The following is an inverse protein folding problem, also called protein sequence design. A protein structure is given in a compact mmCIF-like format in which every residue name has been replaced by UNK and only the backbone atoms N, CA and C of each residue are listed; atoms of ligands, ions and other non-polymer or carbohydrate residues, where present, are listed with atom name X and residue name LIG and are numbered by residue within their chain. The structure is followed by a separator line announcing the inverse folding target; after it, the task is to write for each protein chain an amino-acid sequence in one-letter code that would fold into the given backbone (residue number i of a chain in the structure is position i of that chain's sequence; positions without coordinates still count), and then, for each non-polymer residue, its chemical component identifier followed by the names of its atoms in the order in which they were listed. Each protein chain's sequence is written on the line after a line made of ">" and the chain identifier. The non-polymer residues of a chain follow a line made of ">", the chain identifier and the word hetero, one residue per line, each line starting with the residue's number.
data_IF_311128192627
#
_entry.id   IF_311128192627
#
_cell.length_a   1.000
_cell.length_b   1.000
_cell.length_c   1.000
_cell.angle_alpha   90.00
_cell.angle_beta   90.00
_cell.angle_gamma   90.00
#
_symmetry.space_group_name_H-M   'P 1'
#
loop_
_entity.id
_entity.type
_entity.pdbx_description
1 polymer ?
#
# COMPACT_ATOMS: atom_id res chain seq x y z
N UNK A 1 -4.36 0.47 -12.98
CA UNK A 1 -5.23 1.14 -14.57
C UNK A 1 -6.54 1.32 -14.17
N UNK A 2 -6.08 2.67 -13.52
CA UNK A 2 -6.85 4.01 -13.48
C UNK A 2 -6.27 5.16 -14.39
N UNK A 3 -7.63 6.05 -14.43
CA UNK A 3 -7.88 7.39 -15.27
C UNK A 3 -7.78 8.03 -14.15
N UNK A 4 -7.98 9.65 -14.30
CA UNK A 4 -8.35 10.36 -13.56
C UNK A 4 -8.79 11.26 -15.05
N UNK A 5 -9.56 11.96 -15.24
CA UNK A 5 -9.86 13.00 -16.02
C UNK A 5 -10.49 14.01 -15.77
N UNK A 6 -9.47 15.24 -15.97
CA UNK A 6 -9.64 16.69 -15.63
C UNK A 6 -10.58 17.66 -16.39
N UNK A 7 -11.05 18.33 -16.31
CA UNK A 7 -11.87 19.27 -16.96
C UNK A 7 -11.28 20.16 -18.16
N UNK A 8 -10.16 20.56 -17.99
CA UNK A 8 -8.89 21.05 -19.09
C UNK A 8 -8.00 20.34 -19.89
N UNK A 9 -7.30 19.44 -18.80
CA UNK A 9 -6.51 18.61 -18.95
C UNK A 9 -6.98 17.16 -19.92
N UNK A 10 -7.84 16.58 -19.54
CA UNK A 10 -8.77 15.59 -20.47
C UNK A 10 -8.10 14.67 -19.59
N UNK A 11 -7.88 12.98 -19.92
CA UNK A 11 -7.76 11.79 -19.33
C UNK A 11 -5.83 11.97 -19.52
N UNK A 12 -5.77 11.60 -18.20
CA UNK A 12 -4.82 11.20 -17.64
C UNK A 12 -4.12 9.88 -16.88
N UNK A 13 -3.58 8.94 -17.17
CA UNK A 13 -3.15 8.06 -16.36
C UNK A 13 -2.81 8.61 -14.48
N UNK A 14 -3.60 7.26 -13.49
CA UNK A 14 -3.46 8.08 -12.10
C UNK A 14 -2.01 7.99 -11.78
N UNK A 15 -0.87 7.34 -12.27
CA UNK A 15 0.73 7.61 -11.91
C UNK A 15 1.15 8.94 -12.47
N UNK A 16 0.53 9.52 -13.72
CA UNK A 16 0.90 10.96 -13.71
C UNK A 16 0.60 11.50 -13.48
N UNK A 17 -0.51 11.89 -13.23
CA UNK A 17 -1.63 12.93 -12.14
C UNK A 17 -1.26 13.12 -10.91
N UNK A 18 -0.78 11.77 -10.44
CA UNK A 18 0.16 12.20 -9.10
C UNK A 18 1.35 12.64 -8.69
N UNK A 19 2.26 12.85 -10.08
CA UNK A 19 3.43 13.61 -9.99
C UNK A 19 3.08 14.93 -10.91
N UNK A 20 1.95 15.30 -11.03
CA UNK A 20 1.60 16.33 -11.91
C UNK A 20 1.92 18.02 -10.80
N UNK A 21 2.27 18.69 -11.09
CA UNK A 21 1.98 19.95 -10.15
C UNK A 21 0.84 20.46 -9.81
N UNK A 22 0.42 20.78 -8.64
CA UNK A 22 -0.65 21.13 -8.50
C UNK A 22 -1.03 22.64 -9.54
N UNK A 23 -2.15 22.54 -10.54
CA UNK A 23 -3.29 23.85 -10.91
C UNK A 23 -4.36 23.97 -10.20
N UNK A 24 -4.84 24.91 -11.35
CA UNK A 24 -6.24 25.10 -11.03
C UNK A 24 -7.53 25.02 -11.72
N UNK A 25 -7.06 23.34 -12.08
CA UNK A 25 -7.88 22.41 -13.07
C UNK A 25 -8.95 21.58 -12.31
N UNK A 26 -9.87 21.04 -12.13
CA UNK A 26 -10.99 20.37 -12.09
C UNK A 26 -11.11 19.19 -11.95
N UNK A 27 -10.63 18.45 -11.27
CA UNK A 27 -10.88 16.78 -11.17
C UNK A 27 -12.59 15.99 -11.24
N UNK A 28 -12.79 15.94 -12.63
CA UNK A 28 -13.81 15.45 -13.01
C UNK A 28 -14.71 14.38 -12.53
N UNK A 29 -13.60 13.46 -12.73
CA UNK A 29 -14.11 11.57 -12.37
C UNK A 29 -12.78 11.04 -12.72
N UNK A 30 -12.91 10.10 -11.43
CA UNK A 30 -11.89 8.52 -11.60
C UNK A 30 -12.31 7.18 -12.68
N UNK A 31 -11.71 6.99 -13.29
CA UNK A 31 -11.89 5.57 -13.86
C UNK A 31 -10.96 4.68 -13.86
N UNK A 32 -12.27 3.51 -12.61
CA UNK A 32 -11.31 2.72 -12.54
C UNK A 32 -11.62 1.19 -12.86
N UNK A 33 -10.84 0.52 -13.97
CA UNK A 33 -10.36 -0.51 -15.18
C UNK A 33 -11.21 -2.01 -13.93
N UNK A 34 -12.51 -2.29 -13.89
CA UNK A 34 -12.53 -3.37 -13.04
C UNK A 34 -11.53 -4.56 -13.19
N UNK A 35 -10.52 -5.41 -12.45
CA UNK A 35 -9.91 -6.38 -12.98
C UNK A 35 -9.84 -7.11 -11.42
N UNK A 36 -10.38 -8.57 -11.85
CA UNK A 36 -9.78 -9.64 -10.82
C UNK A 36 -8.70 -9.19 -10.04
N UNK A 37 -8.45 -8.88 -8.90
CA UNK A 37 -7.53 -8.59 -8.37
C UNK A 37 -7.41 -9.32 -6.79
N UNK A 38 -6.29 -9.64 -6.38
CA UNK A 38 -6.01 -10.66 -4.66
C UNK A 38 -5.39 -9.38 -4.21
N UNK A 39 -6.18 -8.35 -2.90
CA UNK A 39 -5.87 -7.30 -2.49
C UNK A 39 -6.52 -7.28 -1.06
N UNK A 40 -5.88 -6.75 0.03
CA UNK A 40 -6.33 -6.47 1.09
C UNK A 40 -5.51 -5.27 1.94
N UNK A 41 -6.70 -4.10 2.14
CA UNK A 41 -6.14 -3.34 2.67
C UNK A 41 -6.52 -3.12 3.89
N UNK A 42 -5.86 -2.57 4.69
CA UNK A 42 -5.68 -2.23 6.08
C UNK A 42 -5.49 -0.78 6.58
N UNK A 43 -5.78 -0.55 7.71
CA UNK A 43 -5.72 0.71 8.54
C UNK A 43 -5.25 0.68 9.89
N UNK A 44 -4.89 1.69 10.22
CA UNK A 44 -4.90 1.74 12.33
C UNK A 44 -5.57 2.92 12.28
N UNK A 45 -6.53 2.94 13.39
CA UNK A 45 -7.05 4.58 13.59
C UNK A 45 -7.15 4.40 15.34
N UNK A 46 -7.16 5.71 15.44
CA UNK A 46 -7.15 5.89 16.68
C UNK A 46 -8.59 5.76 17.93
N UNK A 47 -9.54 6.10 16.25
CA UNK A 47 -10.99 6.26 16.81
C UNK A 47 -11.52 5.28 15.30
N UNK A 48 -13.06 5.04 15.87
CA UNK A 48 -13.69 4.24 14.87
C UNK A 48 -13.53 4.91 13.63
N UNK A 49 -14.14 6.27 13.93
CA UNK A 49 -14.23 7.35 12.76
C UNK A 49 -13.06 8.15 12.19
N UNK A 50 -12.42 8.62 13.20
CA UNK A 50 -10.88 9.28 12.79
C UNK A 50 -10.63 8.84 11.66
N UNK A 51 -9.01 9.93 11.18
CA UNK A 51 -8.60 9.45 9.43
C UNK A 51 -7.48 8.41 9.97
N UNK A 52 -6.88 7.50 9.28
CA UNK A 52 -5.81 6.34 9.66
C UNK A 52 -4.79 7.17 10.29
N UNK A 53 -3.97 6.52 11.07
CA UNK A 53 -2.83 6.85 11.34
C UNK A 53 -1.92 6.84 10.63
N UNK A 54 -2.30 5.20 10.19
CA UNK A 54 -1.28 4.59 8.47
C UNK A 54 -2.72 3.55 7.76
N UNK A 55 -2.64 3.89 6.90
CA UNK A 55 -3.36 3.01 5.69
C UNK A 55 -1.89 2.40 4.84
N UNK A 56 -2.59 0.55 4.74
CA UNK A 56 -1.64 -0.25 3.99
C UNK A 56 -2.59 -0.60 3.22
N UNK A 57 -2.45 -0.73 1.47
CA UNK A 57 -2.71 -1.42 0.62
C UNK A 57 -1.93 -2.61 -0.23
N UNK A 58 -2.00 -3.53 -0.33
CA UNK A 58 -0.83 -4.63 -1.03
C UNK A 58 -1.91 -5.49 -1.88
N UNK A 59 -1.43 -5.32 -3.00
CA UNK A 59 -1.66 -6.06 -4.43
C UNK A 59 -0.83 -7.35 -4.78
N UNK A 60 -1.58 -8.23 -4.30
CA UNK A 60 -0.53 -9.99 -5.20
C UNK A 60 -1.04 -9.67 -6.30
N UNK A 61 0.04 -10.01 -7.40
CA UNK A 61 -0.13 -10.27 -8.88
C UNK A 61 1.49 -11.19 -9.28
N UNK A 62 0.89 -11.89 -10.37
CA UNK A 62 1.77 -12.51 -11.35
C UNK A 62 3.18 -11.66 -11.65
N UNK A 63 2.95 -10.48 -11.56
CA UNK A 63 4.03 -9.57 -12.10
C UNK A 63 4.86 -9.18 -10.68
N UNK A 64 4.24 -9.79 -8.98
CA UNK A 64 4.96 -9.40 -8.65
C UNK A 64 4.01 -8.71 -6.93
N UNK A 65 4.58 -8.19 -6.17
CA UNK A 65 3.86 -7.74 -5.04
C UNK A 65 3.78 -6.09 -5.11
N UNK A 66 2.85 -5.13 -4.92
CA UNK A 66 2.75 -3.89 -4.70
C UNK A 66 2.23 -3.28 -3.74
N UNK A 67 2.82 -2.66 -2.82
CA UNK A 67 2.11 -1.82 -1.32
C UNK A 67 2.19 -0.77 -1.78
N UNK A 68 1.05 0.07 -1.11
CA UNK A 68 0.84 1.20 -1.41
C UNK A 68 0.72 1.73 0.62
N UNK A 69 1.36 2.96 0.67
CA UNK A 69 0.77 2.93 1.58
C UNK A 69 0.92 4.96 1.96
N UNK A 70 -0.89 5.04 2.87
CA UNK A 70 -1.49 6.59 3.08
C UNK A 70 -0.77 6.65 4.30
N UNK A 71 -1.57 8.14 4.52
CA UNK A 71 -1.68 8.33 5.77
C UNK A 71 -0.72 8.88 6.30
N UNK A 72 0.56 8.92 5.88
CA UNK A 72 1.93 8.69 6.49
C UNK A 72 2.28 10.90 6.85
N UNK A 73 1.59 11.60 6.85
CA UNK A 73 1.38 13.23 6.51
C UNK A 73 2.64 13.72 5.77
N UNK A 74 1.84 12.58 4.19
CA UNK A 74 2.30 13.22 2.93
C UNK A 74 1.20 12.43 1.92
N UNK A 75 2.11 12.62 0.75
CA UNK A 75 1.88 11.82 -0.33
C UNK A 75 1.24 10.25 -0.42
N UNK A 76 0.91 9.26 -0.96
CA UNK A 76 0.99 7.94 -1.00
C UNK A 76 2.18 7.84 -1.10
N UNK A 77 3.13 6.60 -0.62
CA UNK A 77 4.19 5.93 -1.28
C UNK A 77 3.53 4.44 -1.45
N UNK A 78 4.51 4.39 -2.96
CA UNK A 78 4.03 2.97 -3.58
C UNK A 78 5.64 2.12 -3.56
N UNK A 79 5.37 1.10 -3.13
CA UNK A 79 6.82 0.26 -2.75
C UNK A 79 6.31 -0.74 -3.64
N UNK A 80 7.61 -1.46 -4.30
CA UNK A 80 7.47 -2.35 -5.07
C UNK A 80 8.71 -3.26 -4.28
N UNK A 81 8.54 -4.64 -4.94
CA UNK A 81 9.27 -5.46 -4.53
C UNK A 81 10.95 -5.99 -5.11
N UNK A 82 12.07 -4.58 -4.96
CA UNK A 82 13.08 -4.39 -5.62
C UNK A 82 14.10 -5.61 -5.61
N UNK A 83 13.74 -6.36 -4.25
CA UNK A 83 14.47 -7.27 -3.77
C UNK A 83 14.68 -8.64 -3.66
N UNK A 84 13.11 -8.62 -4.35
CA UNK A 84 12.56 -9.89 -5.07
C UNK A 84 12.54 -10.96 -3.47
N UNK A 85 12.05 -10.33 -2.57
CA UNK A 85 11.75 -10.94 -1.60
C UNK A 85 10.90 -11.98 -1.09
N UNK A 86 9.54 -11.65 -2.23
CA UNK A 86 8.41 -12.26 -2.24
C UNK A 86 8.43 -12.95 -3.35
N UNK A 87 9.53 -13.11 -4.48
CA UNK A 87 9.23 -13.87 -5.73
C UNK A 87 9.17 -15.51 -5.07
N UNK A 88 8.53 -15.82 -6.05
CA UNK A 88 8.02 -17.23 -5.98
C UNK A 88 7.07 -17.98 -4.90
N UNK A 89 6.13 -16.80 -3.82
CA UNK A 89 5.80 -16.97 -2.89
C UNK A 89 4.62 -18.02 -3.13
N UNK A 90 4.12 -18.00 -4.40
CA UNK A 90 3.22 -18.98 -4.16
C UNK A 90 3.77 -20.74 -3.74
N UNK A 91 4.64 -21.23 -4.47
CA UNK A 91 5.25 -22.33 -4.11
C UNK A 91 6.27 -22.33 -3.33
N UNK A 92 6.14 -21.97 -2.07
CA UNK A 92 6.69 -21.23 -1.06
C UNK A 92 6.29 -22.22 0.20
N UNK A 93 6.93 -22.88 1.02
CA UNK A 93 6.18 -23.66 2.35
C UNK A 93 5.46 -22.63 3.15
N UNK A 94 5.24 -22.93 3.94
CA UNK A 94 4.64 -22.24 5.17
C UNK A 94 5.52 -21.66 5.58
N UNK A 95 6.93 -22.12 6.22
CA UNK A 95 7.35 -21.35 6.55
C UNK A 95 8.24 -20.39 5.89
N UNK A 96 8.89 -20.81 4.86
CA UNK A 96 9.51 -20.05 3.86
C UNK A 96 8.31 -18.93 3.64
N UNK A 97 7.10 -18.87 3.80
CA UNK A 97 6.38 -17.82 3.30
C UNK A 97 6.26 -16.72 4.66
N UNK A 98 6.31 -17.36 5.65
CA UNK A 98 6.33 -16.56 6.96
C UNK A 98 7.49 -16.12 6.88
N UNK A 99 8.82 -16.60 6.72
CA UNK A 99 9.98 -15.86 6.65
C UNK A 99 10.12 -14.63 5.86
N UNK A 100 9.80 -14.62 4.68
CA UNK A 100 9.74 -14.00 3.19
C UNK A 100 9.04 -12.70 3.65
N UNK A 101 7.55 -12.98 3.95
CA UNK A 101 6.89 -11.69 4.58
C UNK A 101 7.21 -11.24 5.72
N UNK A 102 7.83 -11.62 6.58
CA UNK A 102 8.74 -11.07 7.71
C UNK A 102 9.97 -10.13 7.00
N UNK A 103 10.49 -10.64 5.92
CA UNK A 103 11.90 -9.85 5.59
C UNK A 103 11.49 -8.38 5.15
N UNK A 104 10.20 -9.05 3.97
CA UNK A 104 9.67 -7.87 3.08
C UNK A 104 9.14 -6.70 4.03
N UNK A 105 8.03 -7.17 5.34
CA UNK A 105 7.90 -6.03 6.32
C UNK A 105 9.21 -5.42 6.73
N UNK A 106 9.93 -5.81 7.28
CA UNK A 106 11.17 -5.41 7.63
C UNK A 106 11.67 -4.28 6.71
N UNK A 107 11.98 -5.01 5.21
CA UNK A 107 12.19 -3.58 3.81
C UNK A 107 11.30 -2.94 3.78
N UNK A 108 9.78 -3.20 4.23
CA UNK A 108 8.97 -1.94 3.84
C UNK A 108 8.85 -0.64 5.19
N UNK A 109 9.39 -1.86 6.10
CA UNK A 109 9.32 -0.21 6.89
C UNK A 109 11.04 0.63 7.22
N UNK A 110 12.00 0.30 6.33
CA UNK A 110 13.42 0.73 6.45
C UNK A 110 13.18 1.95 4.78
N UNK A 111 12.07 1.28 4.11
CA UNK A 111 11.98 1.84 2.45
C UNK A 111 10.88 2.91 2.37
N UNK A 112 10.14 2.58 3.64
CA UNK A 112 8.68 3.85 3.19
C UNK A 112 9.24 5.08 4.34
N UNK A 113 9.17 6.06 3.92
CA UNK A 113 9.80 7.37 4.40
C UNK A 113 7.83 7.76 5.55
N UNK A 114 8.00 7.80 7.02
CA UNK A 114 7.13 8.28 7.12
C UNK A 114 7.29 9.86 8.52
N UNK A 115 6.32 10.37 8.84
CA UNK A 115 6.18 11.93 9.08
C UNK A 115 5.28 11.67 10.67
N UNK A 116 5.63 12.59 11.87
CA UNK A 116 4.62 12.76 12.73
C UNK A 116 3.71 13.69 12.54
N UNK A 117 2.65 13.95 13.64
CA UNK A 117 1.82 14.96 13.36
C UNK A 117 0.45 14.25 14.53
N UNK A 118 -0.47 15.30 14.78
CA UNK A 118 -1.14 14.96 16.13
C UNK A 118 -1.40 13.76 16.22
N UNK A 119 -1.72 12.87 15.01
CA UNK A 119 -2.58 11.56 15.61
C UNK A 119 -0.99 10.43 15.72
N UNK A 120 -0.01 10.76 15.69
CA UNK A 120 0.76 9.83 15.90
C UNK A 120 2.44 10.34 15.35
N UNK A 121 3.54 9.64 15.88
CA UNK A 121 4.87 9.48 15.62
C UNK A 121 4.96 9.11 14.13
N UNK A 122 6.44 9.63 14.11
CA UNK A 122 7.14 8.91 12.70
C UNK A 122 7.53 7.31 13.12
N UNK A 123 7.96 7.54 14.62
CA UNK A 123 7.87 5.83 14.99
C UNK A 123 7.29 5.13 15.03
N UNK A 124 6.31 5.06 15.47
CA UNK A 124 4.88 4.74 15.56
C UNK A 124 4.59 4.23 14.12
N UNK A 125 4.20 5.17 13.44
CA UNK A 125 4.03 4.99 11.33
C UNK A 125 5.37 3.92 11.02
N UNK A 126 6.23 4.14 11.44
CA UNK A 126 7.06 2.69 11.09
C UNK A 126 6.91 1.58 11.60
N UNK A 127 6.39 2.01 12.61
CA UNK A 127 6.00 0.20 12.98
C UNK A 127 4.44 -0.32 12.73
N UNK A 128 4.12 0.58 12.64
CA UNK A 128 2.76 -0.10 11.68
C UNK A 128 2.81 -0.06 10.56
N UNK A 129 4.28 0.76 9.71
CA UNK A 129 4.22 0.14 8.27
C UNK A 129 4.71 -1.30 8.44
N UNK A 130 5.66 -1.61 9.19
CA UNK A 130 6.00 -3.17 9.28
C UNK A 130 4.64 -4.33 9.57
N UNK A 131 3.84 -3.87 10.75
CA UNK A 131 2.83 -4.56 11.44
C UNK A 131 1.72 -4.47 10.34
N UNK A 132 1.13 -3.82 9.41
CA UNK A 132 -0.11 -3.72 8.45
C UNK A 132 0.32 -4.39 7.55
N UNK A 133 2.11 -4.28 6.76
CA UNK A 133 2.43 -5.27 5.95
C UNK A 133 2.50 -6.63 6.36
N UNK A 134 2.92 -6.87 6.98
CA UNK A 134 2.99 -8.47 7.38
C UNK A 134 1.66 -8.90 7.48
N UNK A 135 0.45 -8.52 8.22
CA UNK A 135 -1.11 -9.07 7.84
C UNK A 135 -1.52 -8.81 7.14
N UNK A 136 -1.09 -7.57 5.51
CA UNK A 136 -1.70 -7.92 4.90
C UNK A 136 -1.69 -8.80 3.95
N UNK A 137 -0.45 -9.10 3.66
CA UNK A 137 0.39 -10.27 3.11
C UNK A 137 0.44 -11.55 3.59
N UNK A 138 -0.61 -11.57 4.99
CA UNK A 138 -1.04 -13.36 5.31
C UNK A 138 -2.48 -13.25 4.75
N UNK A 139 -2.98 -12.21 5.32
CA UNK A 139 -4.61 -11.70 4.35
C UNK A 139 -4.85 -12.27 2.95
N UNK A 140 -4.00 -11.81 2.13
CA UNK A 140 -3.85 -11.62 0.36
C UNK A 140 -2.97 -13.13 0.75
N UNK A 141 -2.26 -13.70 0.96
CA UNK A 141 -1.47 -14.65 0.74
C UNK A 141 -2.07 -16.12 1.49
N UNK A 142 -3.69 -15.74 1.86
CA UNK A 142 -4.08 -16.76 2.60
C UNK A 142 -3.78 -17.75 3.55
N UNK A 143 -2.75 -16.93 4.31
CA UNK A 143 -2.17 -17.90 5.66
C UNK A 143 -2.64 -17.23 7.22
N UNK A 144 -4.16 -16.83 6.76
CA UNK A 144 -4.41 -16.67 7.99
C UNK A 144 -5.00 -17.88 8.72
N UNK A 145 -4.39 -18.01 10.56
CA UNK A 145 -4.33 -19.22 10.99
C UNK A 145 -6.07 -19.59 10.95
N UNK A 146 -6.74 -20.24 10.23
CA UNK A 146 -8.47 -20.27 10.78
C UNK A 146 -7.76 -20.86 12.65
N UNK A 147 -8.51 -19.74 13.19
CA UNK A 147 -8.93 -19.90 14.58
C UNK A 147 -10.54 -20.28 14.81
#
# INVERSE_FOLDING_TARGET
>A
DTEVELFKGGRVCLSDFVKMPKDRDILVRIIIKKTPLKVAYLSQRNTKTDFPVLACCIRLSENGVRAVYGARPAKAFLLEDEEGLLAGMETMSSEEKKTAVQKFADYAARKVPTFGNMRGSAEYRTLLVKVLTRRALEAVGGMTDEN
#
